data_IF_753544844595
#
_entry.id   IF_753544844595
#
_cell.length_a   1.000
_cell.length_b   1.000
_cell.length_c   1.000
_cell.angle_alpha   90.00
_cell.angle_beta   90.00
_cell.angle_gamma   90.00
#
_symmetry.space_group_name_H-M   'P 1'
#
loop_
_entity.id
_entity.type
_entity.pdbx_description
1 polymer ?
#
# COMPACT_ATOMS: atom_id res chain seq x y z
N UNK A 1 1.63 -13.05 5.67
CA UNK A 1 0.22 -12.28 5.24
C UNK A 1 -0.31 -11.63 6.33
N UNK A 2 -0.09 -10.51 5.92
CA UNK A 2 -0.03 -9.07 7.78
C UNK A 2 -1.35 -9.24 8.04
N UNK A 3 -1.80 -9.53 9.14
CA UNK A 3 -2.76 -10.03 9.93
C UNK A 3 -3.60 -9.13 10.46
N UNK A 4 -3.43 -7.63 9.90
CA UNK A 4 -3.78 -6.57 10.76
C UNK A 4 -5.04 -6.01 9.65
N UNK A 5 -5.71 -6.82 9.29
CA UNK A 5 -7.20 -6.10 8.60
C UNK A 5 -8.20 -7.45 8.28
N UNK A 6 -9.48 -6.90 8.59
CA UNK A 6 -10.43 -8.06 8.55
C UNK A 6 -10.86 -8.13 7.42
N UNK A 7 -10.28 -7.56 5.96
CA UNK A 7 -10.16 -8.23 4.50
C UNK A 7 -9.81 -6.83 3.91
N UNK A 8 -9.62 -7.24 2.17
CA UNK A 8 -10.46 -6.42 0.93
C UNK A 8 -11.17 -6.98 0.78
N UNK A 9 -12.19 -6.56 -0.19
CA UNK A 9 -13.40 -6.64 -0.16
C UNK A 9 -13.64 -5.90 -2.00
N UNK A 10 -14.27 -6.39 -2.98
CA UNK A 10 -14.82 -5.64 -4.21
C UNK A 10 -16.15 -5.98 -3.86
N UNK A 11 -16.96 -4.72 -4.21
CA UNK A 11 -18.00 -4.26 -4.35
C UNK A 11 -18.50 -4.23 -5.70
N UNK A 12 -19.51 -5.20 -6.49
CA UNK A 12 -20.05 -4.61 -7.65
C UNK A 12 -21.59 -4.47 -7.58
N UNK A 13 -21.94 -3.33 -8.90
CA UNK A 13 -23.22 -3.13 -8.78
C UNK A 13 -23.60 -2.46 -9.72
N UNK A 14 -25.06 -2.12 -10.06
CA UNK A 14 -25.56 -0.88 -10.82
C UNK A 14 -26.38 -0.34 -10.36
N UNK A 15 -26.04 1.12 -11.17
CA UNK A 15 -26.92 2.65 -10.55
C UNK A 15 -27.88 3.48 -12.02
N UNK A 16 -28.93 4.22 -11.52
CA UNK A 16 -29.34 4.69 -12.52
C UNK A 16 -28.68 5.65 -12.80
N UNK A 17 -28.69 6.52 -13.33
CA UNK A 17 -28.46 7.53 -13.99
C UNK A 17 -28.83 8.40 -15.05
N UNK A 18 -30.26 9.46 -14.95
CA UNK A 18 -31.47 9.26 -15.46
C UNK A 18 -32.20 8.45 -16.02
N UNK A 19 -31.54 8.19 -18.01
CA UNK A 19 -32.27 6.82 -18.16
C UNK A 19 -31.10 5.87 -18.60
N UNK A 20 -29.95 6.18 -17.75
CA UNK A 20 -28.94 5.64 -18.20
C UNK A 20 -28.87 4.00 -16.94
N UNK A 21 -28.54 3.23 -17.27
CA UNK A 21 -28.20 2.38 -16.45
C UNK A 21 -26.20 1.71 -15.94
N UNK A 22 -26.24 2.44 -15.19
CA UNK A 22 -24.16 2.21 -15.82
C UNK A 22 -24.21 0.98 -14.18
N UNK A 23 -22.68 0.34 -14.97
CA UNK A 23 -22.16 -1.13 -13.86
C UNK A 23 -20.78 -0.25 -12.91
N UNK A 24 -20.99 -0.17 -11.72
CA UNK A 24 -19.76 0.12 -10.92
C UNK A 24 -19.26 -0.66 -10.09
N UNK A 25 -18.20 -0.34 -9.67
CA UNK A 25 -17.04 -1.25 -9.02
C UNK A 25 -16.67 -0.69 -8.15
N UNK A 26 -16.48 -1.22 -6.60
CA UNK A 26 -15.94 -0.50 -5.66
C UNK A 26 -14.56 -1.19 -4.68
N UNK A 27 -13.64 -0.81 -4.12
CA UNK A 27 -12.85 -1.49 -3.23
C UNK A 27 -12.81 -0.59 -1.81
N UNK A 28 -12.67 -1.90 -0.92
CA UNK A 28 -13.50 -2.00 0.86
C UNK A 28 -12.05 -2.50 1.37
N UNK A 29 -10.94 -2.37 2.11
CA UNK A 29 -10.57 -2.27 2.84
C UNK A 29 -11.02 -2.01 4.29
N UNK A 30 -11.54 -3.18 4.80
CA UNK A 30 -11.45 -2.82 6.40
C UNK A 30 -9.81 -3.40 7.09
N UNK A 31 -9.75 -2.38 7.84
CA UNK A 31 -8.24 -2.52 9.04
C UNK A 31 -8.70 -2.24 10.19
N UNK A 32 -7.65 -2.88 11.40
CA UNK A 32 -8.13 -2.96 12.71
C UNK A 32 -8.32 -4.52 13.01
N UNK A 33 -8.30 -4.62 14.47
CA UNK A 33 -8.99 -5.78 15.35
C UNK A 33 -7.73 -6.34 15.23
N UNK A 34 -7.94 -7.89 15.42
CA UNK A 34 -7.01 -9.16 15.90
C UNK A 34 -5.85 -8.77 15.06
N UNK A 35 -4.56 -9.19 16.17
CA UNK A 35 -3.31 -9.68 14.73
C UNK A 35 -2.55 -8.18 15.05
N UNK A 36 -2.68 -7.34 15.61
CA UNK A 36 -1.95 -6.14 15.74
C UNK A 36 -1.06 -6.49 16.88
N UNK A 37 0.09 -6.66 16.20
CA UNK A 37 0.89 -6.33 17.60
C UNK A 37 1.79 -5.43 17.89
N UNK A 38 2.34 -5.18 19.31
CA UNK A 38 3.49 -4.04 20.18
C UNK A 38 4.07 -3.42 18.87
N UNK A 39 4.22 -3.94 18.01
CA UNK A 39 5.96 -3.53 17.14
C UNK A 39 4.97 -2.51 16.15
N UNK A 40 3.28 -3.12 15.30
CA UNK A 40 2.64 -2.57 14.60
C UNK A 40 1.96 -0.96 15.30
N UNK A 41 2.24 -0.88 16.48
CA UNK A 41 1.53 -0.06 17.39
C UNK A 41 2.71 1.55 17.28
N UNK A 42 4.31 1.26 16.68
CA UNK A 42 4.61 1.73 16.84
C UNK A 42 4.94 2.92 15.32
N UNK A 43 4.31 4.22 14.95
CA UNK A 43 4.37 4.67 14.21
C UNK A 43 5.65 4.58 12.85
N UNK A 44 6.73 4.99 13.64
CA UNK A 44 8.01 4.57 13.25
C UNK A 44 8.48 3.42 12.10
N UNK A 45 7.97 1.98 12.85
CA UNK A 45 8.14 0.61 12.64
C UNK A 45 7.56 0.62 11.53
N UNK A 46 7.91 -0.21 9.92
CA UNK A 46 8.04 -0.41 8.96
C UNK A 46 5.91 -1.28 8.83
N UNK A 47 6.08 -1.94 9.72
CA UNK A 47 4.49 -2.35 9.78
C UNK A 47 3.50 -2.06 10.34
N UNK A 48 3.65 -0.28 10.91
CA UNK A 48 2.94 0.49 11.63
C UNK A 48 1.22 -0.16 10.92
N UNK A 49 0.29 -0.13 11.19
CA UNK A 49 -1.09 -0.37 10.80
C UNK A 49 -1.90 0.32 10.27
N UNK A 50 -1.41 2.16 11.10
CA UNK A 50 -2.68 3.02 10.41
C UNK A 50 -1.71 3.50 9.30
N UNK A 51 -0.84 3.06 8.81
CA UNK A 51 0.20 4.12 8.02
C UNK A 51 -0.99 4.02 6.70
N UNK A 52 -1.69 3.10 5.86
CA UNK A 52 -2.27 3.24 5.03
C UNK A 52 -4.09 4.29 4.77
N UNK A 53 -4.14 4.00 6.45
CA UNK A 53 -5.14 5.60 6.84
C UNK A 53 -5.38 7.20 6.73
N UNK A 54 -3.61 6.81 7.13
CA UNK A 54 -2.86 8.46 7.60
C UNK A 54 -2.54 8.64 6.18
N UNK A 55 -1.92 7.44 5.18
CA UNK A 55 -1.67 8.36 4.07
C UNK A 55 -2.56 8.94 2.87
N UNK A 56 -3.86 8.51 3.14
CA UNK A 56 -5.34 8.74 2.10
C UNK A 56 -5.52 9.94 3.31
N UNK A 57 -5.93 10.26 4.35
CA UNK A 57 -6.50 11.10 4.69
C UNK A 57 -5.34 12.51 4.83
N UNK A 58 -3.78 12.61 4.50
CA UNK A 58 -2.98 13.69 4.81
C UNK A 58 -2.81 14.29 3.20
N UNK A 59 -3.98 13.72 2.53
CA UNK A 59 -3.56 14.68 0.97
C UNK A 59 -1.82 14.37 0.19
N UNK A 60 -1.10 13.48 1.03
CA UNK A 60 -0.16 13.42 0.15
C UNK A 60 -0.01 12.21 -0.34
N UNK A 61 -0.86 11.99 -1.11
CA UNK A 61 -1.28 11.04 -2.23
C UNK A 61 -1.81 11.80 -3.38
N UNK A 62 -1.67 12.99 -3.58
CA UNK A 62 -2.35 13.64 -4.26
C UNK A 62 -1.43 14.43 -5.10
N UNK A 63 -0.12 14.49 -4.73
CA UNK A 63 1.07 15.48 -5.59
C UNK A 63 1.72 14.47 -5.68
N UNK A 64 1.74 13.21 -6.34
CA UNK A 64 2.97 12.56 -6.73
C UNK A 64 3.72 12.94 -7.55
N UNK A 65 5.05 12.52 -8.07
CA UNK A 65 6.14 12.50 -9.06
C UNK A 65 5.09 11.93 -10.58
N UNK A 66 5.25 12.83 -11.44
CA UNK A 66 4.40 11.89 -12.60
C UNK A 66 4.83 10.82 -12.83
N UNK A 67 3.92 9.85 -12.97
CA UNK A 67 3.61 8.29 -13.73
C UNK A 67 3.66 7.70 -12.63
N UNK A 68 3.20 7.90 -11.42
CA UNK A 68 2.44 7.32 -10.45
C UNK A 68 1.50 8.56 -9.89
N UNK A 69 0.48 7.12 -9.66
CA UNK A 69 -1.17 7.51 -8.91
C UNK A 69 -1.49 6.74 -8.25
N UNK A 70 -2.23 7.36 -7.39
CA UNK A 70 -3.12 6.14 -6.34
C UNK A 70 -4.26 5.84 -6.64
N UNK A 71 -5.04 4.96 -6.04
CA UNK A 71 -6.58 4.49 -6.29
C UNK A 71 -7.38 5.88 -5.93
N UNK A 72 -8.28 6.60 -6.88
CA UNK A 72 -9.02 7.32 -5.88
C UNK A 72 -9.36 6.97 -4.52
N UNK A 73 -9.63 7.69 -3.75
CA UNK A 73 -9.93 7.61 -2.56
C UNK A 73 -11.38 8.31 -1.95
N UNK A 74 -12.56 7.47 -1.28
CA UNK A 74 -14.00 7.65 -1.86
C UNK A 74 -14.49 8.19 -0.16
N UNK A 75 -13.40 7.68 0.68
CA UNK A 75 -13.39 8.02 1.67
C UNK A 75 -12.97 6.62 3.11
N UNK A 76 -12.51 7.64 4.06
CA UNK A 76 -12.07 6.94 5.21
C UNK A 76 -12.86 6.56 6.40
N UNK A 77 -13.40 5.81 6.69
CA UNK A 77 -14.58 5.88 8.07
C UNK A 77 -14.20 5.15 8.73
N UNK A 78 -14.04 5.87 10.07
CA UNK A 78 -13.78 5.39 11.36
C UNK A 78 -15.15 4.54 12.31
N UNK A 79 -14.43 3.16 12.28
CA UNK A 79 -15.73 2.47 13.03
C UNK A 79 -15.55 2.08 14.78
N UNK A 80 -16.51 1.75 15.24
CA UNK A 80 -15.97 1.52 16.57
C UNK A 80 -15.00 0.96 17.07
N UNK A 81 -14.33 1.41 18.14
CA UNK A 81 -13.12 -0.43 18.48
C UNK A 81 -12.07 -0.34 17.59
N UNK A 82 -11.36 1.22 17.36
CA UNK A 82 -9.97 1.81 16.57
C UNK A 82 -9.69 0.68 15.04
N UNK A 83 -11.47 0.53 14.09
CA UNK A 83 -11.75 0.18 13.28
C UNK A 83 -11.70 1.09 11.97
N UNK A 84 -10.67 0.45 11.03
CA UNK A 84 -11.07 2.15 9.22
C UNK A 84 -11.66 1.37 8.25
N UNK A 85 -12.34 2.01 7.48
CA UNK A 85 -12.46 1.44 6.31
C UNK A 85 -12.25 2.56 4.99
N UNK A 86 -11.61 1.91 3.98
CA UNK A 86 -11.33 2.70 3.20
C UNK A 86 -12.06 2.37 2.09
N UNK A 87 -12.82 3.14 1.33
CA UNK A 87 -13.40 3.12 0.05
C UNK A 87 -12.67 3.26 -0.78
N UNK A 88 -11.96 2.88 -2.00
CA UNK A 88 -11.06 3.47 -3.02
C UNK A 88 -11.58 2.63 -4.22
N UNK A 89 -10.92 3.42 -5.40
CA UNK A 89 -11.37 3.04 -6.83
C UNK A 89 -10.91 1.18 -7.11
N UNK A 90 -11.55 0.67 -7.82
CA UNK A 90 -11.43 -0.47 -8.23
C UNK A 90 -10.59 -0.37 -9.46
N UNK A 91 -8.82 -0.35 -9.46
CA UNK A 91 -7.95 -0.21 -10.19
C UNK A 91 -7.83 -1.33 -10.88
N UNK A 92 -8.26 -1.42 -11.93
CA UNK A 92 -8.07 -2.85 -12.91
C UNK A 92 -6.41 -2.96 -13.79
N UNK A 93 -5.81 -3.87 -14.20
CA UNK A 93 -4.88 -4.12 -15.51
C UNK A 93 -5.79 -3.82 -16.12
N UNK A 94 -4.83 -3.54 -17.27
CA UNK A 94 -5.09 -3.55 -18.79
C UNK A 94 -4.10 -4.78 -19.18
N UNK A 95 -3.35 -5.08 -18.52
CA UNK A 95 -2.72 -6.30 -19.25
C UNK A 95 -3.07 -7.85 -18.51
N UNK A 96 -3.72 -8.28 -19.21
CA UNK A 96 -4.19 -9.93 -19.00
C UNK A 96 -3.20 -11.02 -18.55
N UNK A 97 -3.15 -11.84 -17.47
CA UNK A 97 -1.33 -12.45 -16.76
C UNK A 97 -0.46 -11.76 -16.35
N UNK A 98 0.34 -12.25 -16.80
CA UNK A 98 1.72 -11.62 -16.98
C UNK A 98 2.24 -10.80 -17.19
N UNK A 99 2.93 -9.36 -16.60
CA UNK A 99 3.23 -8.57 -17.39
C UNK A 99 4.79 -8.81 -18.46
N UNK A 100 4.67 -8.47 -19.67
CA UNK A 100 5.28 -7.88 -20.36
C UNK A 100 7.01 -7.45 -19.74
N UNK A 101 8.00 -7.59 -20.23
CA UNK A 101 9.30 -7.10 -19.83
C UNK A 101 9.29 -5.52 -20.04
N UNK A 102 8.58 -5.24 -21.21
CA UNK A 102 8.87 -3.77 -21.39
C UNK A 102 7.81 -2.93 -20.42
N UNK A 103 6.84 -3.94 -19.60
CA UNK A 103 5.92 -2.99 -18.70
C UNK A 103 6.49 -2.90 -16.98
N UNK A 104 6.92 -4.31 -17.05
CA UNK A 104 8.15 -4.06 -16.03
C UNK A 104 9.25 -2.67 -16.12
N UNK A 105 9.96 -2.60 -16.98
CA UNK A 105 10.92 -1.73 -17.39
C UNK A 105 10.24 -0.22 -16.94
N UNK A 106 9.31 -0.08 -17.53
CA UNK A 106 8.46 1.53 -17.79
C UNK A 106 7.86 1.34 -15.81
N UNK A 107 7.71 0.57 -14.99
CA UNK A 107 7.43 0.60 -13.51
C UNK A 107 8.71 0.48 -13.05
N UNK A 108 9.71 0.25 -13.31
CA UNK A 108 10.94 0.46 -12.95
C UNK A 108 11.40 1.98 -12.82
N UNK A 109 10.93 2.15 -14.30
CA UNK A 109 11.31 3.80 -14.35
C UNK A 109 10.69 4.94 -13.17
N UNK A 110 9.57 4.88 -13.38
CA UNK A 110 8.61 5.22 -12.91
C UNK A 110 8.86 5.32 -11.52
N UNK A 111 9.46 4.21 -10.97
CA UNK A 111 9.63 4.00 -9.54
C UNK A 111 10.66 4.91 -9.04
N UNK A 112 12.07 4.65 -10.14
CA UNK A 112 12.91 5.70 -10.16
C UNK A 112 13.07 7.23 -10.22
N UNK A 113 12.20 7.44 -10.89
CA UNK A 113 11.77 9.22 -10.69
C UNK A 113 11.04 9.47 -9.59
N UNK A 114 10.34 8.35 -9.15
CA UNK A 114 9.33 8.90 -7.63
C UNK A 114 10.44 8.89 -6.70
N UNK A 115 11.17 8.16 -6.79
CA UNK A 115 12.55 8.16 -5.64
C UNK A 115 13.38 9.53 -6.15
N UNK A 116 13.77 9.37 -7.23
CA UNK A 116 14.78 10.49 -7.21
C UNK A 116 14.36 12.24 -7.26
N UNK A 117 12.98 12.02 -7.59
CA UNK A 117 12.19 13.82 -7.41
C UNK A 117 12.31 14.35 -6.04
N UNK A 118 12.53 13.58 -4.55
CA UNK A 118 12.66 13.57 -3.45
C UNK A 118 14.09 14.47 -3.17
N UNK A 119 15.10 13.52 -4.16
CA UNK A 119 16.47 14.63 -4.37
C UNK A 119 16.75 15.65 -5.03
N UNK A 120 16.10 15.80 -5.87
CA UNK A 120 16.09 17.30 -6.55
C UNK A 120 14.97 18.44 -6.83
N UNK A 121 14.36 18.27 -5.17
CA UNK A 121 13.11 19.76 -5.54
C UNK A 121 12.04 19.30 -4.72
N UNK A 122 11.88 18.06 -4.74
CA UNK A 122 10.55 17.68 -3.93
C UNK A 122 10.47 17.51 -2.19
N UNK A 123 9.78 18.36 -1.67
CA UNK A 123 10.09 18.35 -0.06
C UNK A 123 10.17 17.09 0.02
N UNK A 124 11.13 16.34 1.26
CA UNK A 124 10.94 15.28 1.67
C UNK A 124 9.70 15.25 3.27
N UNK A 125 8.15 14.28 2.73
CA UNK A 125 7.81 14.91 3.53
C UNK A 125 8.12 13.88 5.45
N UNK A 126 7.13 14.92 6.15
CA UNK A 126 7.86 15.10 7.12
C UNK A 126 6.95 14.75 8.23
N UNK A 127 6.26 13.27 8.19
CA UNK A 127 4.45 12.91 8.91
C UNK A 127 5.55 12.19 9.70
N UNK A 128 4.88 12.39 11.08
CA UNK A 128 5.50 11.33 12.43
C UNK A 128 5.52 9.76 11.90
N UNK A 129 4.26 9.43 11.52
CA UNK A 129 3.89 8.17 10.94
C UNK A 129 4.59 7.58 9.41
N UNK A 130 5.54 7.90 9.34
CA UNK A 130 6.12 7.66 7.80
C UNK A 130 7.67 7.04 8.55
N UNK A 131 7.66 6.00 8.03
CA UNK A 131 8.74 4.76 8.60
C UNK A 131 10.31 5.52 8.71
N UNK A 132 10.61 5.61 9.87
CA UNK A 132 12.05 6.17 10.12
C UNK A 132 13.10 4.40 10.52
N UNK A 133 14.55 4.85 9.82
CA UNK A 133 15.14 3.39 10.35
C UNK A 133 14.55 2.46 9.56
N UNK A 134 13.43 2.99 8.34
CA UNK A 134 13.40 1.59 7.39
C UNK A 134 14.35 0.28 7.43
N UNK A 135 15.57 0.70 6.92
CA UNK A 135 16.50 -0.86 6.24
C UNK A 135 17.13 -1.08 7.74
N UNK A 136 17.11 -0.12 9.13
CA UNK A 136 17.38 -0.79 10.49
C UNK A 136 16.50 -1.80 11.03
N UNK A 137 15.14 -1.40 10.87
CA UNK A 137 14.12 -2.05 11.61
C UNK A 137 13.52 -3.88 10.58
N UNK A 138 13.75 -3.15 9.11
CA UNK A 138 14.03 -4.79 8.67
C UNK A 138 15.21 -5.52 9.07
N UNK A 139 16.40 -5.11 8.84
CA UNK A 139 18.05 -5.77 9.08
C UNK A 139 17.49 -6.70 10.74
N UNK A 140 16.74 -6.12 11.61
CA UNK A 140 16.74 -6.51 12.36
C UNK A 140 15.78 -8.06 12.31
N UNK A 141 15.38 -8.03 11.63
CA UNK A 141 13.81 -9.34 10.91
C UNK A 141 14.96 -10.13 10.11
N UNK A 142 15.64 -9.81 9.46
CA UNK A 142 16.58 -10.67 7.84
C UNK A 142 17.99 -11.09 8.20
N UNK A 143 18.72 -9.96 9.58
CA UNK A 143 19.37 -11.12 10.11
C UNK A 143 20.15 -12.51 10.17
N UNK A 144 18.55 -12.83 11.14
CA UNK A 144 18.53 -14.27 11.08
C UNK A 144 18.14 -14.87 10.16
N UNK A 145 17.71 -14.61 9.37
CA UNK A 145 17.42 -15.28 7.68
C UNK A 145 18.66 -15.40 6.59
N UNK A 146 19.47 -14.23 6.83
CA UNK A 146 20.83 -13.99 5.96
C UNK A 146 21.55 -14.73 6.46
N UNK A 147 21.81 -15.29 8.02
CA UNK A 147 22.90 -16.12 7.97
C UNK A 147 22.28 -17.50 8.01
N UNK A 148 21.33 -17.64 7.51
CA UNK A 148 20.84 -19.19 7.38
C UNK A 148 21.09 -19.51 5.45
N UNK A 149 21.36 -18.52 4.60
CA UNK A 149 21.16 -18.53 3.61
C UNK A 149 22.31 -19.58 3.08
N UNK A 150 23.43 -19.32 3.87
CA UNK A 150 24.06 -20.72 3.17
C UNK A 150 23.84 -22.15 3.18
N UNK A 151 22.92 -22.01 4.03
CA UNK A 151 22.43 -23.12 4.46
C UNK A 151 21.37 -23.84 3.65
N UNK A 152 20.08 -22.63 3.17
CA UNK A 152 19.79 -23.38 2.10
C UNK A 152 20.05 -23.03 0.77
N UNK A 153 20.52 -22.36 0.01
CA UNK A 153 21.54 -22.92 -1.36
C UNK A 153 22.01 -24.15 -1.57
N UNK A 154 22.18 -25.11 -0.52
CA UNK A 154 22.76 -26.63 -0.86
C UNK A 154 21.64 -27.80 -1.14
N UNK A 155 20.22 -26.94 -1.00
CA UNK A 155 19.34 -28.34 -1.28
C UNK A 155 19.62 -28.73 -2.70
N UNK A 156 19.83 -30.01 -2.87
CA UNK A 156 19.30 -30.57 -4.65
C UNK A 156 18.08 -30.25 -5.28
N UNK A 157 18.42 -30.13 -6.26
CA UNK A 157 17.24 -29.82 -7.49
C UNK A 157 16.34 -31.51 -7.58
#
# INVERSE_FOLDING_TARGET
MNSYGYGTFRFTGRARDGNEDLGWTLILKALGGRGIDAEMLDPENWSYWKREILAYRSGMLTDLPDGLGTPRCYGVIEQPGDEFWIWLEDVRDDIEGAWPLERFALAARHLGRFNGAYLTGHPIPNAAWLTRGRVRNWMKIAEPLLRDLPAIAKRPR
#
